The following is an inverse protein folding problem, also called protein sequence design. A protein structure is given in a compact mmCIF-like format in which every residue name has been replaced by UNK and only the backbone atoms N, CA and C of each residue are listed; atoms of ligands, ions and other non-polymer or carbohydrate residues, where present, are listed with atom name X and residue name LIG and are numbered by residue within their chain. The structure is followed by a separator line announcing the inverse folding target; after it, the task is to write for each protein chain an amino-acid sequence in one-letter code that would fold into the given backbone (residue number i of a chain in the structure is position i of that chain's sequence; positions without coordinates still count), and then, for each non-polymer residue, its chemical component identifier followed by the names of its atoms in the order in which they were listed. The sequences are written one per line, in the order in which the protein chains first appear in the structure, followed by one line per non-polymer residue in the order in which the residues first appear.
data_IF_893808511648
#
_entry.id   IF_893808511648
#
_cell.length_a   1.000
_cell.length_b   1.000
_cell.length_c   1.000
_cell.angle_alpha   90.00
_cell.angle_beta   90.00
_cell.angle_gamma   90.00
#
_symmetry.space_group_name_H-M   'P 1'
#
loop_
_entity.id
_entity.type
_entity.pdbx_description
1 polymer ?
#
# COMPACT_ATOMS: atom_id res chain seq x y z
N UNK A 1 20.70 -14.61 39.14
CA UNK A 1 18.53 -14.79 39.45
C UNK A 1 18.57 -13.25 38.01
N UNK A 2 19.21 -12.34 37.38
CA UNK A 2 18.49 -11.28 37.13
C UNK A 2 18.28 -11.92 35.49
N UNK A 3 19.01 -12.34 34.45
CA UNK A 3 18.83 -13.00 32.91
C UNK A 3 17.69 -13.19 32.55
N UNK A 4 16.63 -14.13 33.21
CA UNK A 4 15.07 -14.37 32.96
C UNK A 4 14.29 -13.05 33.09
N UNK A 5 14.71 -12.34 34.30
CA UNK A 5 13.45 -11.26 34.71
C UNK A 5 13.64 -10.41 33.19
N UNK A 6 15.21 -9.81 33.36
CA UNK A 6 15.37 -8.93 32.03
C UNK A 6 14.80 -9.71 30.67
N UNK A 7 14.95 -10.53 30.09
CA UNK A 7 14.49 -11.40 29.09
C UNK A 7 12.60 -10.79 28.82
N UNK A 8 12.08 -11.25 29.96
CA UNK A 8 10.58 -10.79 30.37
C UNK A 8 10.55 -9.35 30.29
N UNK A 9 10.74 -8.54 30.92
CA UNK A 9 11.01 -7.01 30.49
C UNK A 9 11.00 -6.71 29.39
N UNK A 10 12.02 -7.19 28.52
CA UNK A 10 12.26 -6.79 26.80
C UNK A 10 10.94 -7.47 26.05
N UNK A 11 10.96 -8.90 26.66
CA UNK A 11 9.48 -9.61 25.84
C UNK A 11 8.23 -8.71 26.21
N UNK A 12 7.87 -8.09 27.19
CA UNK A 12 6.61 -6.97 27.96
C UNK A 12 6.78 -6.43 26.57
N UNK A 13 8.05 -5.25 26.83
CA UNK A 13 8.04 -3.86 26.30
C UNK A 13 7.46 -4.23 24.84
N UNK A 14 8.18 -5.32 23.92
CA UNK A 14 7.91 -5.54 22.66
C UNK A 14 6.81 -5.78 22.29
N UNK A 15 6.14 -6.75 23.12
CA UNK A 15 4.28 -6.94 23.27
C UNK A 15 3.81 -5.34 22.46
N UNK A 16 3.95 -4.90 24.16
CA UNK A 16 3.31 -3.32 24.18
C UNK A 16 3.69 -2.48 23.10
N UNK A 17 5.08 -2.23 22.46
CA UNK A 17 5.26 -1.87 20.95
C UNK A 17 5.03 -2.37 20.24
N UNK A 18 4.39 -3.57 19.95
CA UNK A 18 3.75 -4.18 18.70
C UNK A 18 2.56 -3.74 18.67
N UNK A 19 1.56 -4.15 20.13
CA UNK A 19 0.24 -3.44 19.84
C UNK A 19 0.30 -2.00 19.25
N UNK A 20 1.05 -1.05 20.05
CA UNK A 20 1.09 0.21 19.63
C UNK A 20 1.26 0.31 18.34
N UNK A 21 2.71 -0.31 17.35
CA UNK A 21 2.74 -0.42 16.20
C UNK A 21 1.29 -0.82 15.07
N UNK A 22 0.81 -1.80 15.36
CA UNK A 22 0.07 -1.98 14.42
C UNK A 22 -1.54 -1.87 14.77
N UNK A 23 -1.51 -1.02 15.77
CA UNK A 23 -3.23 0.03 15.98
C UNK A 23 -3.01 1.30 16.05
N UNK A 24 -1.60 1.84 16.08
CA UNK A 24 -1.89 3.35 15.59
C UNK A 24 -0.82 4.03 15.04
N UNK A 25 0.43 3.19 14.44
CA UNK A 25 0.91 3.54 14.08
C UNK A 25 2.24 3.47 14.51
N UNK A 26 3.69 4.11 13.76
CA UNK A 26 5.02 4.47 14.15
C UNK A 26 5.26 5.67 15.02
N UNK A 27 4.75 6.78 14.86
CA UNK A 27 4.75 7.86 15.22
C UNK A 27 3.81 7.72 16.87
N UNK A 28 3.31 6.70 17.55
CA UNK A 28 2.63 6.25 18.49
C UNK A 28 3.58 5.66 19.43
N UNK A 29 4.26 5.21 18.47
CA UNK A 29 5.61 4.65 19.27
C UNK A 29 6.99 5.48 20.05
N UNK A 30 6.30 5.70 21.20
CA UNK A 30 6.90 6.34 22.16
C UNK A 30 7.78 5.87 23.26
N UNK A 31 8.86 6.18 23.74
CA UNK A 31 8.86 5.56 25.61
C UNK A 31 7.79 5.52 26.39
N UNK A 32 7.09 6.94 26.54
CA UNK A 32 6.83 6.88 27.65
C UNK A 32 5.18 6.01 27.36
N UNK A 33 4.66 5.84 25.46
CA UNK A 33 3.57 5.58 25.46
C UNK A 33 3.90 3.69 25.96
N UNK A 34 4.70 2.68 25.31
CA UNK A 34 5.18 1.81 25.34
C UNK A 34 5.21 1.33 26.65
N UNK A 35 5.86 2.09 27.67
CA UNK A 35 6.38 2.49 29.40
C UNK A 35 4.73 1.89 29.84
N UNK A 36 3.78 3.27 29.45
CA UNK A 36 2.74 3.00 30.19
C UNK A 36 1.52 1.65 29.59
N UNK A 37 1.66 1.25 28.45
CA UNK A 37 1.04 0.16 27.93
C UNK A 37 1.52 -1.30 28.44
N UNK A 38 3.03 -1.11 28.85
CA UNK A 38 3.92 -2.68 29.24
C UNK A 38 3.50 -2.61 30.98
N UNK A 39 3.04 -1.45 31.42
CA UNK A 39 3.10 -1.44 32.99
C UNK A 39 3.93 -1.27 33.73
N UNK A 40 5.22 -0.30 32.89
CA UNK A 40 6.17 0.13 33.27
C UNK A 40 6.45 1.60 33.40
N UNK A 41 7.96 1.95 34.29
CA UNK A 41 8.35 3.20 34.09
C UNK A 41 8.96 3.68 32.69
N UNK A 42 9.16 4.72 32.14
CA UNK A 42 10.26 5.15 31.50
C UNK A 42 11.72 5.17 31.61
N UNK A 43 12.02 5.14 32.47
CA UNK A 43 13.39 4.99 33.05
C UNK A 43 13.56 3.37 32.74
N UNK A 44 12.49 2.31 32.86
CA UNK A 44 13.11 0.88 32.85
C UNK A 44 13.13 0.72 30.87
N UNK A 45 11.99 1.22 30.30
CA UNK A 45 12.40 1.70 28.80
C UNK A 45 13.66 1.63 28.69
N UNK A 46 13.80 2.60 29.44
CA UNK A 46 15.39 3.48 28.44
C UNK A 46 16.75 2.46 28.98
N UNK A 47 16.34 1.83 30.32
CA UNK A 47 17.58 1.12 30.57
C UNK A 47 18.03 0.29 29.29
N UNK A 48 16.38 -0.44 28.77
CA UNK A 48 16.49 -1.80 27.80
C UNK A 48 16.90 -0.90 26.11
N UNK A 49 16.32 0.45 26.04
CA UNK A 49 16.09 0.49 25.01
C UNK A 49 16.65 2.34 24.98
N UNK A 50 18.23 2.38 24.99
CA UNK A 50 18.71 4.25 25.28
C UNK A 50 18.27 4.88 24.47
N UNK A 51 17.87 4.62 22.93
CA UNK A 51 17.24 5.49 22.26
C UNK A 51 15.70 4.83 21.91
N UNK A 52 14.75 5.87 21.17
CA UNK A 52 13.59 5.43 20.92
C UNK A 52 13.82 4.71 18.86
N UNK A 53 15.08 4.76 18.74
CA UNK A 53 15.97 4.08 17.40
C UNK A 53 16.27 2.89 17.87
N UNK A 54 16.42 2.42 18.97
CA UNK A 54 16.68 0.87 19.36
C UNK A 54 15.90 -0.01 19.22
N UNK A 55 14.75 0.83 20.22
CA UNK A 55 13.38 0.01 20.24
C UNK A 55 12.80 0.12 19.06
N UNK A 56 12.94 1.14 18.03
CA UNK A 56 11.72 0.33 17.09
C UNK A 56 12.75 -0.16 16.31
N UNK A 57 13.95 -0.13 16.16
CA UNK A 57 14.88 -1.32 15.78
C UNK A 57 14.19 -3.11 16.24
N UNK A 58 13.79 -2.82 17.18
CA UNK A 58 13.89 -4.21 18.10
C UNK A 58 12.05 -4.72 17.63
N UNK A 59 11.34 -3.58 17.60
CA UNK A 59 9.81 -3.87 17.24
C UNK A 59 9.65 -4.04 15.38
N UNK A 60 10.54 -3.49 15.21
CA UNK A 60 10.67 -3.76 13.22
C UNK A 60 11.28 -5.75 13.03
N UNK A 61 11.92 -5.71 13.98
CA UNK A 61 12.46 -7.19 13.75
C UNK A 61 11.31 -8.45 14.37
N UNK A 62 10.99 -7.85 15.43
CA UNK A 62 10.01 -8.37 16.14
C UNK A 62 8.39 -8.70 14.81
N UNK A 63 8.22 -7.17 14.25
CA UNK A 63 7.23 -7.60 13.39
C UNK A 63 7.13 -8.55 12.26
N UNK A 64 8.44 -8.45 11.37
CA UNK A 64 8.73 -9.04 10.41
C UNK A 64 9.02 -10.53 10.79
N UNK A 65 9.90 -11.08 11.80
CA UNK A 65 9.83 -12.30 12.50
C UNK A 65 8.22 -12.86 13.00
N UNK A 66 7.41 -12.27 13.04
CA UNK A 66 6.40 -12.31 13.30
C UNK A 66 5.26 -12.77 12.57
N UNK A 67 5.68 -11.87 11.51
CA UNK A 67 4.50 -12.42 10.12
C UNK A 67 5.40 -13.29 9.54
N UNK A 68 6.75 -13.63 9.30
CA UNK A 68 7.36 -14.88 9.03
C UNK A 68 7.59 -16.19 9.71
N UNK A 69 7.08 -16.04 11.08
CA UNK A 69 6.73 -17.32 12.02
C UNK A 69 5.48 -17.31 11.36
N UNK A 70 4.62 -16.82 11.31
CA UNK A 70 2.75 -17.07 10.82
C UNK A 70 3.01 -17.98 9.86
N UNK A 71 3.35 -17.57 8.66
CA UNK A 71 3.51 -17.87 7.24
C UNK A 71 4.29 -19.30 7.21
N UNK A 72 5.63 -19.31 8.44
CA UNK A 72 6.38 -20.68 8.22
C UNK A 72 5.20 -21.69 8.87
N UNK A 73 4.03 -21.99 9.65
CA UNK A 73 3.73 -22.60 9.90
C UNK A 73 2.56 -23.41 8.71
N UNK A 74 2.08 -22.39 7.43
CA UNK A 74 1.71 -22.81 6.26
C UNK A 74 2.99 -23.81 5.10
N UNK A 75 4.42 -23.15 5.71
CA UNK A 75 5.51 -23.72 4.58
C UNK A 75 5.71 -25.32 5.31
N UNK A 76 5.59 -25.47 6.53
CA UNK A 76 5.71 -27.03 7.01
C UNK A 76 4.77 -28.29 6.67
N UNK A 77 3.94 -27.44 6.01
CA UNK A 77 2.56 -28.45 6.11
C UNK A 77 2.50 -28.34 4.44
N UNK A 78 2.72 -27.48 3.59
CA UNK A 78 2.63 -27.66 1.92
C UNK A 78 3.17 -28.64 1.30
N UNK A 79 4.35 -29.18 1.88
CA UNK A 79 5.06 -30.21 0.93
C UNK A 79 4.63 -31.59 1.70
N UNK A 80 3.77 -32.04 2.82
CA UNK A 80 3.18 -32.98 3.01
C UNK A 80 1.56 -33.30 1.96
N UNK A 81 0.79 -31.96 2.10
CA UNK A 81 -0.34 -31.98 0.99
C UNK A 81 0.09 -32.13 -0.95
N UNK A 82 1.51 -32.35 -0.69
CA UNK A 82 1.76 -32.74 -2.32
C UNK A 82 1.52 -31.10 -3.24
N UNK A 83 1.32 -31.79 -4.74
CA UNK A 83 0.64 -30.32 -5.75
C UNK A 83 -0.66 -30.43 -5.84
N UNK A 84 -1.15 -29.13 -5.78
CA UNK A 84 -2.35 -28.67 -5.27
C UNK A 84 -3.02 -28.34 -6.64
N UNK A 85 -2.41 -28.16 -7.88
CA UNK A 85 -3.22 -27.22 -8.68
C UNK A 85 -2.71 -25.69 -8.51
N UNK A 86 -3.72 -25.12 -9.83
CA UNK A 86 -3.89 -23.90 -9.69
C UNK A 86 -4.92 -23.45 -8.44
N UNK A 87 -5.92 -23.77 -8.48
CA UNK A 87 -7.08 -23.51 -7.55
C UNK A 87 -6.54 -23.75 -6.16
N UNK A 88 -5.89 -24.38 -5.90
CA UNK A 88 -5.70 -24.84 -4.55
C UNK A 88 -4.53 -23.54 -4.23
N UNK A 89 -3.42 -23.65 -5.13
CA UNK A 89 -2.70 -22.64 -4.45
C UNK A 89 -3.22 -20.81 -4.71
N UNK A 90 -4.08 -20.67 -5.41
CA UNK A 90 -5.02 -19.72 -5.36
C UNK A 90 -5.52 -19.32 -4.15
N UNK A 91 -6.39 -20.64 -3.62
CA UNK A 91 -7.04 -21.13 -2.66
C UNK A 91 -6.28 -20.42 -1.03
N UNK A 92 -4.71 -20.34 -1.38
CA UNK A 92 -3.69 -19.67 0.12
C UNK A 92 -3.97 -18.85 -0.36
N UNK A 93 -3.84 -18.01 -1.56
CA UNK A 93 -3.48 -16.89 -1.53
C UNK A 93 -4.35 -15.75 -1.15
N UNK A 94 -5.80 -16.34 -1.13
CA UNK A 94 -7.02 -15.99 -0.97
C UNK A 94 -7.17 -16.37 0.46
N UNK A 95 -6.51 -17.03 1.13
CA UNK A 95 -6.56 -17.25 2.94
C UNK A 95 -5.49 -16.52 3.07
N UNK A 96 -4.57 -16.18 2.74
CA UNK A 96 -3.45 -15.27 3.42
C UNK A 96 -3.68 -13.94 3.08
N UNK A 97 -4.51 -13.66 2.29
CA UNK A 97 -5.36 -12.26 1.93
C UNK A 97 -5.99 -11.54 3.17
N UNK A 98 -7.15 -12.64 3.43
CA UNK A 98 -8.44 -12.79 4.16
C UNK A 98 -8.19 -12.68 5.67
N UNK A 99 -6.88 -13.34 5.74
CA UNK A 99 -5.96 -13.25 7.48
C UNK A 99 -5.42 -12.58 7.78
N UNK A 100 -4.98 -11.31 6.42
CA UNK A 100 -3.62 -10.46 6.96
C UNK A 100 -4.77 -9.48 6.84
N UNK A 101 -5.71 -9.31 6.14
CA UNK A 101 -6.96 -7.99 6.38
C UNK A 101 -8.15 -8.03 7.35
N UNK A 102 -8.38 -9.74 8.00
CA UNK A 102 -9.11 -10.40 9.03
C UNK A 102 -8.29 -9.93 10.61
N UNK A 103 -8.26 -11.28 10.84
CA UNK A 103 -8.10 -11.97 11.79
C UNK A 103 -6.26 -10.84 12.51
N UNK A 104 -5.80 -10.86 11.88
CA UNK A 104 -4.41 -10.71 11.61
C UNK A 104 -3.54 -9.12 11.04
N UNK A 105 -4.77 -7.90 10.96
CA UNK A 105 -4.81 -7.00 10.11
C UNK A 105 -3.73 -6.15 11.53
N UNK A 106 -3.70 -6.40 12.79
CA UNK A 106 -2.76 -5.53 13.28
C UNK A 106 -1.74 -5.69 13.10
N UNK A 107 -1.15 -7.04 13.19
CA UNK A 107 0.08 -7.29 13.13
C UNK A 107 0.64 -7.18 11.53
N UNK A 108 -0.09 -7.34 10.67
CA UNK A 108 0.16 -6.98 8.97
C UNK A 108 0.22 -5.80 9.12
N UNK A 109 -0.31 -4.74 9.76
CA UNK A 109 0.02 -3.34 9.91
C UNK A 109 1.04 -2.87 10.27
N UNK A 110 1.29 -3.44 11.54
CA UNK A 110 2.65 -3.44 12.04
C UNK A 110 4.06 -3.90 11.02
N UNK A 111 3.75 -4.89 10.23
CA UNK A 111 5.05 -5.20 9.31
C UNK A 111 4.61 -4.49 8.38
N UNK A 112 4.04 -3.71 8.01
CA UNK A 112 3.49 -2.24 6.99
C UNK A 112 4.25 -1.48 7.48
N UNK A 113 4.26 -0.83 8.36
CA UNK A 113 5.05 0.30 9.37
C UNK A 113 6.58 0.17 9.41
N UNK A 114 6.62 -1.29 9.74
CA UNK A 114 8.37 -1.83 9.81
C UNK A 114 9.13 -1.98 8.51
N UNK A 115 8.37 -1.85 7.60
CA UNK A 115 8.88 -2.15 5.66
C UNK A 115 8.55 -0.18 5.27
N UNK A 116 7.82 0.44 5.77
CA UNK A 116 7.63 1.53 5.40
C UNK A 116 9.12 2.74 6.29
N UNK A 117 9.13 2.33 7.49
CA UNK A 117 10.22 2.87 8.34
C UNK A 117 11.92 2.41 7.54
N UNK A 118 11.45 0.94 7.51
CA UNK A 118 13.10 0.74 6.94
C UNK A 118 13.26 1.52 5.76
N UNK A 119 12.80 1.53 4.50
CA UNK A 119 12.12 2.39 3.47
C UNK A 119 12.68 3.77 3.57
N UNK A 120 12.19 4.28 4.69
CA UNK A 120 13.31 5.75 5.22
C UNK A 120 14.27 6.23 5.90
N UNK A 121 15.01 4.80 6.53
CA UNK A 121 15.68 4.95 6.84
C UNK A 121 16.86 3.93 6.51
N UNK A 122 18.29 4.47 6.61
CA UNK A 122 19.46 3.31 6.28
C UNK A 122 20.16 2.34 7.00
N UNK A 123 19.05 2.13 8.08
CA UNK A 123 18.81 0.97 8.61
C UNK A 123 18.24 0.15 8.62
N UNK A 124 18.86 -1.16 8.97
CA UNK A 124 17.75 -2.93 8.72
C UNK A 124 17.12 -3.58 7.44
N UNK A 125 17.58 -2.87 6.80
CA UNK A 125 17.20 -3.05 5.21
C UNK A 125 17.70 -4.82 5.05
N UNK A 126 18.33 -5.14 5.84
CA UNK A 126 18.46 -6.58 6.10
C UNK A 126 17.51 -7.66 6.38
N UNK A 127 16.85 -7.17 7.28
CA UNK A 127 15.70 -7.84 7.88
C UNK A 127 14.53 -7.65 6.92
N UNK A 128 14.56 -6.50 6.09
CA UNK A 128 13.10 -6.66 4.96
C UNK A 128 13.80 -7.35 4.47
N UNK A 129 15.04 -8.11 3.80
CA UNK A 129 15.41 -8.84 2.48
C UNK A 129 14.87 -10.41 3.24
N UNK A 130 15.73 -10.49 4.81
CA UNK A 130 14.86 -12.05 4.91
C UNK A 130 13.95 -12.26 4.98
N UNK A 131 13.22 -11.17 5.71
CA UNK A 131 11.96 -11.85 5.57
C UNK A 131 11.03 -11.56 4.07
N UNK A 132 11.63 -10.74 3.01
CA UNK A 132 10.78 -11.27 2.20
C UNK A 132 11.70 -12.48 1.56
N UNK A 133 12.96 -12.76 1.90
CA UNK A 133 12.94 -14.71 1.06
C UNK A 133 12.60 -15.23 1.77
N UNK A 134 12.02 -15.45 2.81
CA UNK A 134 11.08 -16.79 3.69
C UNK A 134 9.60 -16.77 2.96
N UNK A 135 8.96 -14.98 2.62
CA UNK A 135 7.58 -14.91 2.42
C UNK A 135 8.00 -15.74 1.16
N UNK A 136 8.53 -15.43 -0.19
CA UNK A 136 8.75 -15.79 -0.76
C UNK A 136 8.83 -17.27 -1.69
N UNK A 137 9.61 -18.09 -0.46
CA UNK A 137 9.63 -19.38 -0.36
C UNK A 137 8.88 -20.31 0.22
N UNK A 138 7.77 -19.05 1.16
CA UNK A 138 6.51 -20.01 1.49
C UNK A 138 5.57 -20.28 0.10
N UNK A 139 5.58 -18.68 -0.57
CA UNK A 139 4.82 -18.59 -1.82
C UNK A 139 5.61 -19.74 -3.10
N UNK A 140 6.55 -20.13 -3.07
CA UNK A 140 7.33 -20.37 -4.36
C UNK A 140 6.70 -21.95 -4.03
N UNK A 141 7.00 -22.37 -2.61
CA UNK A 141 6.22 -24.29 -2.15
C UNK A 141 5.01 -24.21 -2.33
N UNK A 142 4.09 -22.95 -2.26
CA UNK A 142 2.81 -22.93 -2.37
C UNK A 142 2.30 -23.57 -4.21
N UNK A 143 3.31 -22.74 -4.86
CA UNK A 143 3.39 -23.11 -6.71
C UNK A 143 4.13 -24.35 -7.26
N UNK A 144 4.58 -24.86 -6.37
CA UNK A 144 5.30 -26.06 -6.62
C UNK A 144 4.76 -27.29 -7.32
N UNK A 145 5.57 -27.85 -8.46
CA UNK A 145 4.60 -28.73 -9.11
C UNK A 145 3.50 -28.23 -10.05
N UNK A 146 3.34 -26.84 -9.91
CA UNK A 146 1.77 -26.36 -10.93
C UNK A 146 2.29 -24.84 -11.55
N UNK A 147 3.95 -24.70 -11.54
CA UNK A 147 4.34 -23.53 -12.49
C UNK A 147 5.73 -23.91 -13.13
N UNK A 148 6.52 -24.02 -14.29
CA UNK A 148 7.99 -23.84 -14.44
C UNK A 148 8.63 -22.81 -13.70
N UNK A 149 8.55 -21.88 -13.05
CA UNK A 149 9.04 -21.16 -12.07
C UNK A 149 8.80 -20.74 -11.35
N UNK A 150 8.65 -21.42 -9.83
CA UNK A 150 8.19 -21.37 -8.76
C UNK A 150 8.79 -20.13 -8.12
N UNK A 151 9.74 -19.82 -8.01
CA UNK A 151 10.59 -18.95 -7.34
C UNK A 151 10.51 -17.46 -7.68
N UNK A 152 10.39 -17.55 -9.18
CA UNK A 152 10.53 -16.57 -10.52
C UNK A 152 8.80 -15.75 -10.00
N UNK A 153 7.55 -17.00 -9.73
CA UNK A 153 6.17 -16.29 -9.89
C UNK A 153 6.00 -16.10 -8.63
N UNK A 154 6.48 -16.73 -7.64
CA UNK A 154 6.61 -16.04 -5.99
C UNK A 154 7.03 -14.81 -5.55
N UNK A 155 8.23 -14.43 -6.16
CA UNK A 155 8.62 -12.93 -6.09
C UNK A 155 7.48 -11.96 -6.60
N UNK A 156 7.01 -12.30 -7.96
CA UNK A 156 5.83 -11.73 -8.70
C UNK A 156 4.42 -11.33 -7.46
N UNK A 157 4.07 -12.51 -7.29
CA UNK A 157 3.12 -12.77 -5.99
C UNK A 157 3.39 -12.22 -4.69
N UNK A 158 4.65 -11.97 -4.44
CA UNK A 158 4.95 -11.13 -2.96
C UNK A 158 4.67 -9.97 -3.52
N UNK A 159 5.29 -9.33 -4.50
CA UNK A 159 4.87 -8.16 -4.60
C UNK A 159 3.63 -7.51 -5.22
N UNK A 160 2.80 -8.64 -5.66
CA UNK A 160 1.46 -8.46 -5.81
C UNK A 160 0.42 -8.23 -4.32
N UNK A 161 0.31 -9.31 -3.90
CA UNK A 161 0.15 -9.60 -2.56
C UNK A 161 -0.01 -8.84 -1.74
N UNK A 162 1.25 -8.01 -1.82
CA UNK A 162 1.88 -6.64 -0.64
C UNK A 162 1.05 -5.34 -0.94
N UNK A 163 0.71 -5.55 -2.16
CA UNK A 163 -0.20 -4.52 -3.03
C UNK A 163 -1.40 -4.67 -2.51
N UNK A 164 -2.17 -5.65 -2.92
CA UNK A 164 -3.45 -5.78 -2.38
C UNK A 164 -4.10 -5.93 -1.00
N UNK A 165 -2.53 -6.24 0.16
CA UNK A 165 -2.67 -6.04 1.13
C UNK A 165 -2.69 -4.25 1.59
N UNK A 166 -2.10 -3.64 1.51
CA UNK A 166 -1.91 -2.16 1.34
C UNK A 166 -3.07 -1.05 0.92
N UNK A 167 -3.22 -1.89 -0.33
CA UNK A 167 -5.14 -1.26 -0.85
C UNK A 167 -6.00 -2.09 -0.05
N UNK A 168 -5.99 -2.73 0.46
CA UNK A 168 -7.36 -3.31 1.04
C UNK A 168 -7.38 -2.95 3.03
N UNK A 169 -5.95 -2.23 3.50
CA UNK A 169 -6.39 -2.26 5.26
C UNK A 169 -7.31 -1.66 5.55
N UNK A 170 -7.07 -0.03 4.34
CA UNK A 170 -7.91 1.21 5.07
C UNK A 170 -9.12 0.83 4.65
N UNK A 171 -9.39 -0.17 3.91
CA UNK A 171 -11.20 -0.21 3.70
C UNK A 171 -11.39 -1.67 4.05
N UNK A 172 -11.10 -2.39 4.64
CA UNK A 172 -11.67 -3.39 5.23
C UNK A 172 -12.01 -4.46 5.50
N UNK A 173 -12.63 -3.15 6.68
CA UNK A 173 -14.84 -3.28 6.79
C UNK A 173 -15.71 -3.09 5.87
N UNK A 174 -15.22 -2.69 4.87
CA UNK A 174 -16.70 -2.48 3.58
C UNK A 174 -16.12 -4.50 2.78
N UNK A 175 -17.57 -4.67 3.28
CA UNK A 175 -18.59 -5.83 2.90
C UNK A 175 -18.19 -6.54 1.29
N UNK A 176 -17.09 -5.83 0.28
CA UNK A 176 -17.37 -6.30 -1.23
C UNK A 176 -15.52 -6.56 -0.94
N UNK A 177 -14.68 -6.25 0.17
CA UNK A 177 -13.22 -6.37 0.34
C UNK A 177 -13.06 -7.53 -0.13
N UNK A 178 -14.09 -9.52 0.62
CA UNK A 178 -13.38 -10.43 0.41
C UNK A 178 -13.42 -10.54 -0.73
N UNK A 179 -14.60 -10.50 -1.89
CA UNK A 179 -14.72 -10.81 -3.13
C UNK A 179 -13.83 -10.32 -3.76
N UNK A 180 -13.38 -8.71 -4.37
CA UNK A 180 -12.74 -7.94 -4.76
C UNK A 180 -11.30 -8.44 -4.20
N UNK A 181 -10.98 -9.23 -3.35
CA UNK A 181 -9.48 -9.62 -2.65
C UNK A 181 -9.65 -10.80 -3.92
N UNK A 182 -10.87 -11.62 -3.77
CA UNK A 182 -10.92 -12.99 -5.21
C UNK A 182 -10.53 -12.64 -6.18
N UNK A 183 -11.02 -11.32 -6.73
CA UNK A 183 -10.94 -11.52 -8.18
C UNK A 183 -9.72 -10.74 -8.83
N UNK A 184 -8.69 -10.28 -7.12
CA UNK A 184 -7.32 -9.44 -7.65
C UNK A 184 -6.53 -10.98 -7.51
N UNK A 185 -6.42 -11.52 -6.71
CA UNK A 185 -5.72 -12.79 -6.36
C UNK A 185 -6.15 -13.67 -7.24
N UNK A 186 -7.41 -14.36 -7.94
CA UNK A 186 -6.98 -14.66 -9.24
C UNK A 186 -6.58 -14.84 -10.50
N UNK A 187 -6.51 -12.61 -10.56
CA UNK A 187 -5.81 -12.62 -11.28
C UNK A 187 -4.73 -12.42 -11.62
N UNK A 188 -3.88 -11.79 -10.52
CA UNK A 188 -2.82 -12.18 -10.10
C UNK A 188 -2.13 -13.24 -10.28
N UNK A 189 -2.69 -14.46 -9.85
CA UNK A 189 -2.12 -15.79 -10.29
C UNK A 189 -2.17 -16.17 -11.47
N UNK A 190 -3.00 -15.64 -12.43
CA UNK A 190 -2.92 -15.67 -13.85
C UNK A 190 -2.11 -15.39 -14.87
N UNK A 191 -1.84 -13.75 -14.15
CA UNK A 191 -0.49 -12.86 -14.75
C UNK A 191 0.81 -13.73 -14.57
N UNK A 192 0.35 -14.03 -13.32
CA UNK A 192 1.85 -14.43 -12.74
C UNK A 192 2.60 -15.61 -13.64
N UNK A 193 1.50 -16.43 -14.10
CA UNK A 193 2.07 -17.56 -15.12
C UNK A 193 1.83 -17.84 -16.35
N UNK A 194 2.19 -16.18 -16.82
CA UNK A 194 1.27 -15.81 -18.40
C UNK A 194 0.25 -16.15 -19.26
N UNK A 195 -0.90 -16.89 -18.12
CA UNK A 195 -2.28 -17.41 -18.32
C UNK A 195 -3.68 -15.92 -17.95
N UNK A 196 -3.03 -14.45 -18.53
CA UNK A 196 -4.08 -13.98 -17.55
C UNK A 196 -5.22 -13.80 -19.06
N UNK A 197 -6.42 -13.17 -18.80
CA UNK A 197 -7.43 -13.55 -19.76
C UNK A 197 -8.10 -11.60 -19.61
N UNK A 198 -8.16 -11.57 -20.86
CA UNK A 198 -8.59 -9.91 -21.45
C UNK A 198 -9.68 -9.97 -20.46
N UNK A 199 -10.34 -10.10 -19.31
CA UNK A 199 -11.99 -9.18 -18.99
C UNK A 199 -11.72 -8.31 -18.09
N UNK A 200 -12.19 -7.87 -17.43
CA UNK A 200 -12.98 -6.79 -16.17
C UNK A 200 -13.91 -7.63 -15.08
N UNK A 201 -13.46 -8.18 -14.36
CA UNK A 201 -14.26 -9.17 -13.26
C UNK A 201 -15.37 -8.06 -12.89
N UNK A 202 -16.95 -8.71 -12.78
CA UNK A 202 -17.91 -8.38 -12.39
C UNK A 202 -18.10 -7.28 -11.19
N UNK A 203 -17.58 -8.09 -10.27
CA UNK A 203 -17.49 -6.99 -8.94
C UNK A 203 -16.87 -5.79 -9.09
N UNK A 204 -15.37 -5.89 -9.23
CA UNK A 204 -14.60 -4.72 -9.59
C UNK A 204 -15.77 -3.50 -10.69
N UNK A 205 -15.94 -3.88 -11.78
CA UNK A 205 -16.63 -3.54 -12.43
C UNK A 205 -17.66 -2.80 -11.87
N UNK A 206 -18.50 -3.32 -11.29
CA UNK A 206 -19.90 -2.90 -10.32
C UNK A 206 -19.64 -1.80 -9.90
N UNK A 207 -18.35 -1.83 -8.82
CA UNK A 207 -17.88 -1.23 -7.54
C UNK A 207 -17.20 -0.33 -8.21
N UNK A 208 -15.99 -0.45 -9.36
CA UNK A 208 -15.35 0.89 -9.44
C UNK A 208 -16.54 2.15 -10.33
N UNK A 209 -17.23 1.50 -10.91
CA UNK A 209 -18.37 2.14 -11.69
C UNK A 209 -18.99 3.01 -10.91
N UNK A 210 -19.69 2.19 -9.64
CA UNK A 210 -20.12 3.59 -8.81
C UNK A 210 -19.59 4.60 -8.45
N UNK A 211 -17.87 4.69 -7.69
CA UNK A 211 -17.37 5.26 -7.42
C UNK A 211 -16.84 6.76 -8.60
N UNK A 212 -16.94 5.89 -9.67
CA UNK A 212 -16.63 6.85 -10.43
C UNK A 212 -17.97 7.88 -11.06
N UNK A 213 -19.16 7.18 -11.05
CA UNK A 213 -20.69 7.80 -11.11
C UNK A 213 -20.58 8.87 -9.87
N UNK A 214 -20.54 8.58 -8.52
CA UNK A 214 -20.80 10.01 -7.56
C UNK A 214 -19.68 10.90 -7.71
N UNK A 215 -18.60 10.60 -8.34
CA UNK A 215 -17.62 11.36 -8.22
C UNK A 215 -17.87 12.31 -9.91
N UNK A 216 -18.21 11.78 -10.98
CA UNK A 216 -19.16 12.73 -12.24
C UNK A 216 -20.09 13.35 -11.72
N UNK A 217 -20.94 12.98 -10.77
CA UNK A 217 -21.82 13.88 -10.83
C UNK A 217 -21.71 15.08 -9.45
N UNK A 218 -20.69 14.55 -8.81
CA UNK A 218 -19.76 15.75 -7.57
C UNK A 218 -19.21 16.97 -8.27
N UNK A 219 -18.54 16.34 -9.39
CA UNK A 219 -17.70 17.39 -10.36
C UNK A 219 -18.61 18.23 -11.20
N UNK A 220 -19.89 17.42 -11.64
CA UNK A 220 -20.68 18.38 -12.26
C UNK A 220 -21.48 19.85 -11.35
N UNK A 221 -21.83 18.90 -10.37
CA UNK A 221 -22.16 20.12 -9.53
C UNK A 221 -21.33 21.15 -8.98
N UNK A 222 -20.23 21.21 -9.37
CA UNK A 222 -18.78 21.94 -8.77
C UNK A 222 -18.80 23.14 -9.53
N UNK A 223 -19.16 23.08 -11.21
CA UNK A 223 -18.35 23.38 -12.28
C UNK A 223 -18.75 24.78 -12.39
N UNK A 224 -18.54 26.11 -11.73
CA UNK A 224 -18.65 26.85 -11.45
C UNK A 224 -17.23 28.20 -11.82
N UNK A 225 -16.83 28.84 -13.10
CA UNK A 225 -15.95 28.75 -13.09
C UNK A 225 -14.69 30.21 -12.13
N UNK A 226 -15.00 30.36 -11.27
CA UNK A 226 -14.50 30.85 -9.76
C UNK A 226 -14.25 29.63 -8.65
N UNK A 227 -14.97 28.87 -8.81
CA UNK A 227 -14.92 27.92 -8.03
C UNK A 227 -14.20 26.76 -8.09
N UNK A 228 -13.85 26.45 -9.39
CA UNK A 228 -12.69 26.05 -10.33
C UNK A 228 -11.33 26.09 -9.88
N UNK A 229 -10.87 27.28 -9.68
CA UNK A 229 -9.83 27.61 -9.51
C UNK A 229 -9.14 27.45 -7.97
N UNK A 230 -10.53 28.22 -7.29
CA UNK A 230 -10.01 28.04 -5.52
C UNK A 230 -9.91 26.75 -5.42
N UNK A 231 -10.36 25.72 -5.95
CA UNK A 231 -10.00 24.00 -5.71
C UNK A 231 -9.43 23.72 -6.00
N UNK A 232 -8.85 24.24 -7.12
CA UNK A 232 -6.81 24.11 -7.99
C UNK A 232 -5.99 24.27 -6.53
N UNK A 233 -5.76 25.63 -6.41
CA UNK A 233 -4.94 26.00 -6.00
C UNK A 233 -5.15 25.35 -4.08
N UNK A 234 -5.97 24.93 -3.44
CA UNK A 234 -6.59 24.22 -2.65
C UNK A 234 -5.26 22.65 -2.69
N UNK A 235 -6.06 22.02 -3.81
CA UNK A 235 -5.18 20.70 -4.16
C UNK A 235 -3.49 20.78 -4.25
N UNK A 236 -2.99 21.93 -4.70
CA UNK A 236 -1.82 21.95 -4.86
C UNK A 236 -1.17 22.42 -3.61
N UNK A 237 -1.98 23.33 -2.86
CA UNK A 237 -1.40 23.45 -1.41
C UNK A 237 -1.34 21.77 -0.34
N UNK A 238 -2.56 20.97 -1.08
CA UNK A 238 -2.65 19.81 -0.16
C UNK A 238 -1.53 19.18 0.01
N UNK A 239 -1.44 18.94 -1.92
CA UNK A 239 -0.24 18.07 -2.22
C UNK A 239 0.85 17.92 -1.42
N UNK A 240 1.57 19.72 -1.70
CA UNK A 240 2.88 20.02 -1.00
C UNK A 240 2.59 19.56 0.55
N UNK A 241 1.72 20.15 1.18
CA UNK A 241 1.17 19.29 2.95
C UNK A 241 1.72 17.52 3.04
N UNK A 242 1.02 17.02 2.16
CA UNK A 242 1.14 15.61 2.04
C UNK A 242 2.60 15.20 1.66
N UNK A 243 3.89 16.05 0.66
CA UNK A 243 4.85 15.96 0.45
C UNK A 243 5.52 15.82 1.08
N UNK A 244 5.67 17.12 1.82
CA UNK A 244 6.90 17.59 2.85
C UNK A 244 6.58 16.96 4.30
N UNK A 245 5.06 16.88 4.87
CA UNK A 245 5.00 16.64 5.85
C UNK A 245 3.77 15.55 6.39
N UNK A 246 3.43 14.88 5.32
CA UNK A 246 2.71 13.84 5.44
C UNK A 246 1.02 13.69 5.58
N UNK A 247 0.28 12.42 5.45
CA UNK A 247 -1.12 13.19 5.49
C UNK A 247 -1.69 13.07 7.38
N UNK A 248 -0.77 13.25 8.37
CA UNK A 248 -1.11 13.83 9.72
C UNK A 248 -1.48 15.20 9.53
N UNK A 249 -0.30 15.75 8.59
CA UNK A 249 -0.56 17.00 9.13
C UNK A 249 -1.59 17.53 8.36
N UNK A 250 -2.27 17.00 6.92
CA UNK A 250 -3.38 17.34 6.36
C UNK A 250 -4.45 17.91 7.37
N UNK A 251 -4.90 19.32 6.98
CA UNK A 251 -5.86 19.67 7.84
C UNK A 251 -6.49 21.02 7.51
N UNK A 252 -7.38 21.29 7.50
CA UNK A 252 -8.24 22.77 6.95
C UNK A 252 -7.40 23.65 6.86
N UNK A 253 -7.23 23.83 8.07
CA UNK A 253 -6.26 25.14 8.76
C UNK A 253 -5.01 24.92 8.04
N UNK A 254 -4.10 24.34 8.21
CA UNK A 254 -2.73 23.81 7.54
C UNK A 254 -3.03 24.10 5.86
N UNK A 255 -3.58 23.77 4.88
CA UNK A 255 -3.95 24.39 3.76
C UNK A 255 -4.61 25.22 3.46
N UNK A 256 -4.99 26.02 4.42
CA UNK A 256 -5.41 27.66 4.21
C UNK A 256 -4.66 28.68 4.43
N UNK A 257 -3.78 27.84 5.49
CA UNK A 257 -2.10 28.68 5.78
C UNK A 257 -0.98 28.85 4.49
N UNK A 258 -0.78 27.02 4.09
CA UNK A 258 -0.17 26.95 2.65
C UNK A 258 -0.73 27.67 1.59
N UNK A 259 -2.17 27.63 0.99
CA UNK A 259 -2.90 27.90 -0.05
C UNK A 259 -2.94 29.67 0.43
N UNK A 260 -2.67 30.21 1.49
CA UNK A 260 -2.89 31.86 1.80
C UNK A 260 -4.73 32.35 1.31
N UNK A 261 -5.22 31.37 1.68
CA UNK A 261 -6.65 31.81 1.37
C UNK A 261 -7.35 31.84 2.90
N UNK A 262 -8.64 31.83 2.76
CA UNK A 262 -9.51 32.22 4.29
C UNK A 262 -10.00 30.73 4.31
N UNK A 263 -9.66 30.06 5.72
CA UNK A 263 -10.12 28.59 5.99
C UNK A 263 -11.69 28.24 5.58
N UNK A 264 -12.63 29.34 5.27
CA UNK A 264 -14.19 28.95 4.93
C UNK A 264 -14.07 28.49 3.59
N UNK A 265 -13.09 29.11 2.71
CA UNK A 265 -12.90 28.62 1.33
C UNK A 265 -12.50 27.07 1.28
N UNK A 266 -11.82 26.16 2.11
CA UNK A 266 -11.52 24.71 1.99
C UNK A 266 -12.59 24.06 3.08
N UNK A 267 -13.25 24.57 3.49
CA UNK A 267 -14.53 24.00 4.23
C UNK A 267 -15.80 24.01 3.15
N UNK A 268 -15.77 25.10 2.52
CA UNK A 268 -16.82 25.23 1.13
C UNK A 268 -16.55 24.01 0.45
N UNK A 269 -15.35 23.81 -0.55
CA UNK A 269 -14.69 23.35 -1.37
C UNK A 269 -14.97 21.56 -1.10
N UNK A 270 -14.40 21.22 -0.15
CA UNK A 270 -14.06 19.46 0.73
C UNK A 270 -15.04 19.91 2.19
N UNK A 271 -15.66 19.07 2.04
CA UNK A 271 -16.65 19.03 3.55
C UNK A 271 -16.40 17.88 4.51
N UNK A 272 -15.17 17.24 3.83
CA UNK A 272 -14.78 16.40 4.94
C UNK A 272 -13.19 16.63 4.68
N UNK A 273 -12.37 15.41 6.10
CA UNK A 273 -10.91 15.42 5.55
C UNK A 273 -10.79 14.06 4.62
N UNK A 274 -11.73 13.02 4.28
CA UNK A 274 -11.68 12.36 3.17
C UNK A 274 -11.86 12.93 1.85
N UNK A 275 -13.08 13.99 1.57
CA UNK A 275 -12.77 14.83 0.49
C UNK A 275 -11.54 15.26 0.31
N UNK A 276 -11.15 15.88 0.75
CA UNK A 276 -9.64 16.49 0.91
C UNK A 276 -8.66 15.78 0.61
N UNK A 277 -8.65 14.72 1.44
CA UNK A 277 -7.53 13.61 1.21
C UNK A 277 -7.36 12.86 0.12
N UNK A 278 -8.94 12.55 -0.44
CA UNK A 278 -8.97 11.93 -1.98
C UNK A 278 -8.88 13.12 -2.93
N UNK A 279 -9.49 14.51 -2.89
CA UNK A 279 -9.08 15.49 -3.46
C UNK A 279 -7.50 15.63 -3.81
N UNK A 280 -7.00 15.31 -2.74
CA UNK A 280 -4.99 15.88 -2.76
C UNK A 280 -4.72 14.19 -3.29
N UNK A 281 -5.09 13.63 -3.20
CA UNK A 281 -3.88 11.86 -3.46
C UNK A 281 -4.38 12.19 -5.10
N UNK A 282 -5.86 12.48 -5.67
CA UNK A 282 -6.03 12.43 -6.80
C UNK A 282 -5.37 13.56 -7.99
N UNK A 283 -4.99 15.08 -7.04
CA UNK A 283 -4.28 15.57 -7.49
C UNK A 283 -2.92 15.42 -8.16
N UNK A 284 -2.48 14.64 -7.17
CA UNK A 284 -1.20 14.44 -7.21
C UNK A 284 -0.54 13.33 -8.37
N UNK A 285 -2.05 12.21 -8.54
CA UNK A 285 -2.06 11.14 -9.79
C UNK A 285 -2.66 11.75 -11.04
N UNK A 286 -3.41 13.07 -10.86
CA UNK A 286 -3.62 13.00 -12.06
C UNK A 286 -2.36 13.76 -12.83
N UNK A 287 -1.45 14.73 -12.22
CA UNK A 287 -0.58 15.49 -12.63
C UNK A 287 0.30 13.91 -13.05
N UNK A 288 0.68 13.22 -12.76
CA UNK A 288 1.24 11.72 -13.15
C UNK A 288 0.88 11.49 -15.18
N UNK A 289 -0.37 11.45 -14.60
CA UNK A 289 -1.24 10.86 -15.86
C UNK A 289 -1.06 12.29 -17.23
N UNK A 290 -0.76 13.41 -16.88
CA UNK A 290 -0.82 14.75 -17.62
C UNK A 290 0.09 14.88 -17.83
N UNK A 291 1.20 14.09 -17.39
CA UNK A 291 3.18 14.41 -17.77
C UNK A 291 3.52 13.81 -19.13
N UNK A 292 4.30 14.79 -19.93
CA UNK A 292 4.32 14.50 -20.62
C UNK A 292 5.11 12.71 -21.60
N UNK A 293 4.75 12.47 -22.10
CA UNK A 293 5.36 11.20 -22.19
C UNK A 293 6.20 10.71 -23.55
N UNK A 294 7.31 10.21 -23.98
CA UNK A 294 7.95 10.15 -25.32
C UNK A 294 6.73 9.15 -26.36
N UNK A 295 6.52 9.07 -27.01
CA UNK A 295 5.60 8.13 -27.96
C UNK A 295 5.93 6.83 -28.14
N UNK A 296 7.67 6.87 -28.11
CA UNK A 296 8.25 5.12 -28.00
C UNK A 296 8.35 4.61 -26.45
N UNK A 297 7.55 5.54 -25.11
CA UNK A 297 7.71 5.37 -24.09
C UNK A 297 6.68 3.56 -24.00
N UNK A 298 6.86 2.73 -23.38
CA UNK A 298 5.81 1.78 -22.99
C UNK A 298 4.57 2.52 -21.72
N UNK A 299 3.82 2.17 -21.79
CA UNK A 299 2.95 2.57 -20.24
C UNK A 299 3.47 1.83 -19.16
N UNK A 300 3.85 0.84 -18.84
CA UNK A 300 4.76 0.64 -18.08
C UNK A 300 6.19 0.96 -17.34
N UNK A 301 6.76 1.71 -19.07
CA UNK A 301 8.09 2.52 -18.40
C UNK A 301 7.38 3.94 -18.05
N UNK A 302 6.62 4.49 -18.89
CA UNK A 302 6.39 5.77 -18.29
C UNK A 302 5.59 5.49 -16.83
N UNK A 303 5.33 4.85 -16.20
CA UNK A 303 4.68 4.11 -15.24
C UNK A 303 6.23 4.30 -14.28
N UNK A 304 7.01 3.43 -14.47
CA UNK A 304 8.29 3.37 -13.72
C UNK A 304 8.79 4.59 -13.56
N UNK A 305 8.69 5.61 -14.58
CA UNK A 305 9.06 7.11 -14.46
C UNK A 305 8.29 8.00 -13.34
N UNK A 306 7.63 7.58 -13.52
CA UNK A 306 6.40 8.57 -12.37
C UNK A 306 7.28 7.81 -10.81
N UNK A 307 7.32 6.55 -10.69
CA UNK A 307 7.58 5.97 -9.45
C UNK A 307 9.39 6.42 -8.84
N UNK A 308 10.48 6.41 -9.86
CA UNK A 308 11.78 6.71 -9.83
C UNK A 308 11.89 8.54 -10.14
N UNK A 309 10.97 9.10 -10.49
CA UNK A 309 11.85 10.44 -11.27
C UNK A 309 11.09 11.57 -10.86
N UNK A 310 9.50 11.40 -10.66
CA UNK A 310 8.73 12.11 -10.12
C UNK A 310 8.71 12.83 -9.10
N UNK A 311 8.97 13.80 -8.43
CA UNK A 311 8.73 14.59 -7.28
C UNK A 311 7.62 14.80 -6.98
N UNK A 312 6.74 14.77 -5.88
CA UNK A 312 5.77 15.65 -5.55
C UNK A 312 6.61 16.64 -4.26
N UNK A 313 6.81 17.75 -4.63
CA UNK A 313 7.90 18.59 -3.77
C UNK A 313 9.31 18.11 -3.15
N UNK A 314 9.28 18.08 -1.93
CA UNK A 314 10.76 17.57 -1.06
C UNK A 314 11.33 15.90 -1.49
N UNK A 315 10.03 15.11 -1.84
CA UNK A 315 9.33 13.50 -1.72
C UNK A 315 9.52 13.01 -3.05
N UNK A 316 9.61 11.82 -3.63
CA UNK A 316 8.74 11.32 -4.48
C UNK A 316 7.21 11.02 -4.27
N UNK A 317 6.66 11.39 -5.46
CA UNK A 317 5.12 11.59 -5.65
C UNK A 317 4.59 10.30 -5.40
N UNK A 318 4.94 9.11 -5.73
CA UNK A 318 4.35 7.91 -5.16
C UNK A 318 4.55 7.38 -3.88
N UNK A 319 5.90 7.97 -2.93
CA UNK A 319 6.27 7.91 -1.59
C UNK A 319 4.71 8.87 -0.56
N UNK A 320 4.61 9.74 -1.06
CA UNK A 320 3.16 10.53 -0.83
C UNK A 320 1.97 9.59 -0.90
N UNK A 321 1.76 9.24 -1.90
CA UNK A 321 1.08 7.99 -2.37
C UNK A 321 0.90 6.82 -1.19
N UNK A 322 2.22 6.22 -1.15
CA UNK A 322 1.68 5.21 -0.03
C UNK A 322 1.58 5.55 1.10
N UNK A 323 2.33 6.65 1.92
CA UNK A 323 2.09 7.32 3.30
C UNK A 323 0.92 7.42 3.30
N UNK A 324 0.02 7.80 2.71
CA UNK A 324 -1.38 8.20 2.58
C UNK A 324 -2.19 6.67 2.56
N UNK A 325 -1.69 5.83 1.64
CA UNK A 325 -2.38 4.80 1.50
C UNK A 325 -2.33 4.08 3.03
N UNK A 326 -0.98 4.17 3.62
CA UNK A 326 -0.59 3.35 4.99
C UNK A 326 -1.39 4.01 6.00
N UNK A 327 -1.22 5.65 6.26
CA UNK A 327 -2.46 6.40 7.23
C UNK A 327 -3.81 6.05 7.44
N UNK A 328 -4.20 5.82 6.21
CA UNK A 328 -5.52 5.40 5.85
C UNK A 328 -5.79 3.71 6.59
N UNK A 329 -4.87 3.55 6.57
CA UNK A 329 -5.08 1.89 7.45
C UNK A 329 -5.23 2.03 8.90
N UNK A 330 -4.61 3.00 9.41
CA UNK A 330 -5.07 2.79 10.94
C UNK A 330 -5.98 3.90 11.37
N UNK A 331 -6.97 4.98 10.44
CA UNK A 331 -7.38 5.51 10.75
C UNK A 331 -8.79 5.20 10.27
N UNK A 332 -10.14 4.78 11.21
CA UNK A 332 -11.28 4.63 10.45
C UNK A 332 -12.08 5.70 9.73
N UNK A 333 -11.64 6.93 10.01
CA UNK A 333 -12.94 8.21 9.44
C UNK A 333 -12.31 7.76 8.10
N UNK A 334 -11.17 7.47 8.15
CA UNK A 334 -10.37 7.32 6.56
C UNK A 334 -10.75 6.35 5.77
N UNK A 335 -11.76 5.59 6.13
CA UNK A 335 -11.99 4.55 5.44
C UNK A 335 -12.90 4.69 3.75
N UNK A 336 -13.55 5.70 4.13
CA UNK A 336 -14.24 6.42 2.10
C UNK A 336 -13.20 6.57 1.42
N UNK A 337 -12.30 7.32 2.03
CA UNK A 337 -10.71 7.57 1.20
C UNK A 337 -10.20 5.98 0.86
N UNK A 338 -9.72 5.62 1.38
CA UNK A 338 -9.50 4.03 1.23
C UNK A 338 -10.13 3.38 0.44
N UNK A 339 -11.25 3.29 0.21
CA UNK A 339 -12.22 2.69 -0.40
C UNK A 339 -12.15 3.60 -2.05
N UNK A 340 -12.32 4.66 -1.94
CA UNK A 340 -12.20 5.13 -3.53
C UNK A 340 -10.80 5.25 -3.80
N UNK A 341 -10.08 5.53 -3.02
CA UNK A 341 -8.26 5.08 -3.80
C UNK A 341 -8.16 3.67 -4.06
N UNK A 342 -8.65 3.01 -3.47
CA UNK A 342 -8.49 1.30 -3.99
C UNK A 342 -9.37 1.39 -5.29
N UNK A 343 -10.96 1.73 -5.03
CA UNK A 343 -12.13 1.43 -6.51
C UNK A 343 -11.22 1.85 -8.03
N UNK A 344 -10.96 3.13 -8.02
CA UNK A 344 -10.30 3.91 -8.68
C UNK A 344 -8.79 4.04 -9.53
N UNK A 345 -8.07 3.42 -8.31
CA UNK A 345 -6.05 4.09 -8.79
C UNK A 345 -6.15 2.66 -9.81
N UNK A 346 -5.42 3.22 -11.54
CA UNK A 346 -5.00 2.52 -12.24
C UNK A 346 -6.19 3.07 -13.96
N UNK A 347 -7.33 3.22 -13.23
CA UNK A 347 -8.89 3.71 -13.84
C UNK A 347 -8.82 4.83 -14.36
N UNK A 348 -8.94 5.94 -13.14
CA UNK A 348 -8.59 7.57 -13.29
C UNK A 348 -7.83 8.02 -14.48
N UNK A 349 -6.56 7.63 -14.94
CA UNK A 349 -5.75 7.65 -15.83
C UNK A 349 -6.59 7.80 -16.76
N UNK A 350 -7.27 6.74 -17.55
CA UNK A 350 -7.87 6.44 -18.60
C UNK A 350 -8.85 7.08 -18.66
N UNK A 351 -9.88 7.31 -17.92
CA UNK A 351 -11.25 8.25 -18.01
C UNK A 351 -10.94 9.27 -16.56
N UNK A 352 -10.09 10.06 -17.28
CA UNK A 352 -10.45 11.66 -16.58
C UNK A 352 -11.27 12.41 -16.40
N UNK A 353 -12.50 12.37 -17.55
CA UNK A 353 -13.81 12.86 -17.84
C UNK A 353 -14.33 11.54 -17.84
N UNK A 354 -14.89 10.67 -16.81
CA UNK A 354 -16.04 9.67 -16.21
C UNK A 354 -17.78 9.92 -16.99
N UNK A 355 -18.16 9.49 -17.44
CA UNK A 355 -19.37 9.93 -18.12
C UNK A 355 -20.30 8.69 -17.67
N UNK A 356 -22.06 8.79 -17.56
CA UNK A 356 -22.88 7.76 -17.32
C UNK A 356 -22.99 6.54 -18.41
N UNK A 357 -22.02 6.48 -19.42
CA UNK A 357 -22.20 6.22 -20.78
C UNK A 357 -20.79 5.11 -20.65
N UNK A 358 -20.31 5.22 -20.09
CA UNK A 358 -19.17 4.50 -19.93
C UNK A 358 -18.85 3.30 -18.89
N UNK A 359 -18.56 2.42 -20.04
CA UNK A 359 -18.32 0.94 -19.54
C UNK A 359 -16.40 0.64 -19.01
N UNK A 360 -16.51 -0.13 -17.33
CA UNK A 360 -14.89 -0.22 -17.58
C UNK A 360 -14.78 -1.94 -18.27
N UNK A 361 -14.06 -1.81 -18.87
CA UNK A 361 -13.35 -3.06 -19.63
C UNK A 361 -11.67 -3.92 -19.25
N UNK A 362 -11.40 -4.66 -20.31
CA UNK A 362 -9.89 -5.52 -19.89
C UNK A 362 -8.84 -4.92 -19.30
N UNK A 363 -8.68 -3.76 -20.25
CA UNK A 363 -7.73 -2.86 -20.13
C UNK A 363 -7.91 -2.02 -18.93
N UNK A 364 -9.17 -1.46 -18.54
CA UNK A 364 -9.11 -0.86 -17.07
C UNK A 364 -8.62 -1.81 -15.74
N UNK A 365 -9.34 -2.75 -16.29
CA UNK A 365 -9.03 -4.02 -14.63
C UNK A 365 -7.60 -4.32 -14.98
N UNK A 366 -6.89 -4.52 -15.97
CA UNK A 366 -5.30 -5.12 -16.25
C UNK A 366 -4.57 -3.85 -15.52
N UNK A 367 -4.96 -2.56 -16.54
CA UNK A 367 -4.20 -1.66 -15.51
C UNK A 367 -4.15 -0.85 -13.69
N UNK A 368 -5.75 -1.64 -13.29
CA UNK A 368 -6.07 -1.10 -12.09
C UNK A 368 -5.15 -2.54 -11.29
N UNK A 369 -4.77 -3.58 -11.52
CA UNK A 369 -4.02 -4.43 -10.98
C UNK A 369 -2.82 -4.72 -11.14
N UNK A 370 -2.30 -3.88 -12.33
CA UNK A 370 -0.90 -3.36 -12.58
C UNK A 370 -0.55 -2.28 -11.81
N UNK A 371 -1.45 -1.36 -11.03
CA UNK A 371 -1.35 -0.35 -10.04
C UNK A 371 -1.22 -0.83 -8.76
N UNK A 372 -2.06 -2.03 -8.79
CA UNK A 372 -2.06 -2.95 -7.44
C UNK A 372 -0.66 -3.03 -7.28
N UNK A 373 0.19 -3.65 -8.15
CA UNK A 373 1.05 -4.69 -8.34
C UNK A 373 1.91 -3.24 -7.84
N UNK A 374 2.14 -2.27 -8.32
CA UNK A 374 3.16 -1.31 -7.81
C UNK A 374 3.44 -0.62 -6.56
N UNK A 375 2.45 -0.62 -6.23
CA UNK A 375 2.41 -0.53 -4.49
C UNK A 375 3.22 -1.06 -3.70
N UNK A 376 2.95 -3.12 -4.07
CA UNK A 376 3.19 -3.31 -3.23
C UNK A 376 5.26 -3.82 -3.83
N UNK A 377 5.24 -3.70 -5.31
CA UNK A 377 6.89 -3.47 -5.68
C UNK A 377 7.39 -2.64 -5.23
N UNK A 378 7.21 -1.09 -5.27
CA UNK A 378 7.71 -0.23 -4.71
C UNK A 378 7.94 -0.31 -3.19
N UNK A 379 7.06 -0.47 -2.20
CA UNK A 379 7.78 -0.65 -0.98
C UNK A 379 8.52 -1.44 -0.79
N UNK A 380 8.61 -2.65 -1.11
CA UNK A 380 9.16 -4.06 -1.04
C UNK A 380 11.24 -3.59 -1.46
N UNK A 381 10.71 -2.87 -2.80
CA UNK A 381 11.89 -2.48 -3.26
C UNK A 381 12.88 -1.28 -2.63
N UNK A 382 11.62 -0.29 -1.88
CA UNK A 382 12.36 0.44 -0.48
C UNK A 382 13.14 0.26 0.24
N UNK A 383 12.33 -0.57 0.59
CA UNK A 383 12.59 -1.72 1.92
C UNK A 383 13.97 -1.90 2.24
N UNK A 384 13.91 -3.15 1.28
CA UNK A 384 15.09 -3.57 0.80
C UNK A 384 16.35 -3.09 -0.04
N UNK A 385 16.13 -2.33 -0.32
CA UNK A 385 17.69 -1.33 -1.37
C UNK A 385 17.45 -0.09 -1.62
N UNK A 386 18.48 0.38 -1.50
CA UNK A 386 18.66 2.32 -1.49
C UNK A 386 19.57 2.77 -3.03
N UNK A 387 18.92 4.06 -2.99
CA UNK A 387 20.07 4.89 -4.61
C UNK A 387 19.89 3.93 -5.94
N UNK A 388 21.11 3.58 -6.56
CA UNK A 388 21.22 2.75 -7.58
C UNK A 388 20.80 1.39 -7.19
N UNK A 389 20.84 0.62 -6.57
CA UNK A 389 20.61 -0.69 -6.59
C UNK A 389 18.90 -0.86 -6.52
N UNK A 390 18.05 0.30 -5.57
CA UNK A 390 17.04 0.86 -5.50
C UNK A 390 16.25 0.33 -7.27
N UNK A 391 17.18 1.39 -8.01
CA UNK A 391 16.75 1.99 -9.32
C UNK A 391 17.07 0.52 -10.19
N UNK A 392 17.79 0.10 -10.28
CA UNK A 392 18.24 -1.19 -10.95
C UNK A 392 17.14 -2.24 -10.27
N UNK A 393 16.94 -2.79 -9.57
CA UNK A 393 15.77 -3.28 -8.57
C UNK A 393 14.68 -3.42 -9.49
N UNK A 394 13.78 -1.83 -9.55
CA UNK A 394 12.95 -1.49 -10.10
C UNK A 394 12.59 -1.55 -11.67
N UNK A 395 13.92 -0.80 -12.49
CA UNK A 395 13.78 -1.27 -13.38
C UNK A 395 13.54 -2.56 -14.10
N UNK A 396 14.28 -3.79 -13.58
CA UNK A 396 13.99 -4.74 -13.34
C UNK A 396 12.60 -5.38 -13.57
N UNK A 397 12.19 -5.15 -11.95
CA UNK A 397 10.72 -5.74 -11.53
C UNK A 397 9.89 -5.11 -12.88
N UNK A 398 9.85 -3.78 -13.16
CA UNK A 398 8.80 -3.46 -13.83
C UNK A 398 9.28 -4.00 -15.84
N UNK A 399 10.49 -4.18 -15.87
CA UNK A 399 10.28 -5.02 -17.23
C UNK A 399 10.01 -6.29 -17.31
N UNK A 400 9.84 -7.06 -15.85
CA UNK A 400 9.46 -8.46 -16.05
C UNK A 400 8.11 -8.28 -16.17
N UNK A 401 7.08 -7.11 -15.38
CA UNK A 401 5.94 -7.28 -15.61
C UNK A 401 5.53 -6.46 -16.63
N UNK A 402 5.92 -5.89 -17.54
CA UNK A 402 5.50 -5.27 -18.84
C UNK A 402 5.36 -6.65 -19.81
N UNK A 403 6.03 -7.90 -19.58
CA UNK A 403 5.77 -8.93 -20.24
C UNK A 403 4.92 -9.79 -19.65
N UNK A 404 4.11 -9.61 -18.53
CA UNK A 404 3.62 -10.87 -17.77
C UNK A 404 1.89 -9.75 -17.40
N UNK A 405 1.77 -8.05 -17.87
CA UNK A 405 0.38 -7.74 -17.85
C UNK A 405 0.25 -7.58 -19.46
N UNK A 406 1.33 -7.38 -20.26
CA UNK A 406 1.18 -7.51 -21.84
C UNK A 406 0.64 -8.92 -22.72
N UNK A 407 0.91 -9.87 -21.92
CA UNK A 407 0.21 -10.86 -22.60
C UNK A 407 -1.20 -11.45 -22.58
N UNK A 408 -1.75 -10.35 -21.85
CA UNK A 408 -3.55 -10.01 -22.51
C UNK A 408 -3.66 -9.06 -23.34
N UNK A 409 -3.46 -8.64 -24.98
CA UNK A 409 -3.39 -7.77 -25.66
C UNK A 409 -4.19 -6.12 -25.06
N UNK A 410 -3.46 -5.47 -25.25
CA UNK A 410 -3.89 -4.32 -25.29
C UNK A 410 -4.35 -3.71 -26.51
#
# INVERSE_FOLDING_TARGET
MGLPQQAETVSKLIAAGMTILGTSGETAVTIRNVAAAAGLSAPTVQRHFPAKEDLLLALHDAALERDAARLAQLGTVLPALGPRGMEGAQAIACALIADSCGANASDTLARVAALASIARRDGARSMARRWASRRQAVLAQALAGTVAAPRRDARFLLEYLTGVELLSLGCRRHPMIPILNAELVEHGFRVAIGQSRAQCPAWFRYCASQVLRERHQENQASQGGRTAHARDVILAASARILAEHGPAELTHRAVAKEAQIAPSLVSYHFRSKNDLLYGAYRYIHDRFATAPVPATTSPTRATLNVVIDTGAGAKPAYVASLETIIAAAYDSELADFAWRTRMTRGVYYLHPEWSDQDELNATDFSVHAFSVWTVGATLLAQACWTGKRREQCLHSRFAEAEQRFSTGRL
#
